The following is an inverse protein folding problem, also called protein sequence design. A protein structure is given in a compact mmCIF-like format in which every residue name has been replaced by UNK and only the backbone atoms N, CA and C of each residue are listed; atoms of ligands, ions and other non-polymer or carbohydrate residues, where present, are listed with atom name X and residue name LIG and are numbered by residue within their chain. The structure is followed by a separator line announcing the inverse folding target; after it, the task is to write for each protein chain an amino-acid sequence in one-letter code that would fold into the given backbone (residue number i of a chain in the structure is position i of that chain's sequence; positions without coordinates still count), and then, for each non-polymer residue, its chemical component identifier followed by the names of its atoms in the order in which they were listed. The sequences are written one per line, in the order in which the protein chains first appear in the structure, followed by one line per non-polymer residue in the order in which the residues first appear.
data_IF_788843572625
#
_entry.id   IF_788843572625
#
_cell.length_a   1.000
_cell.length_b   1.000
_cell.length_c   1.000
_cell.angle_alpha   90.00
_cell.angle_beta   90.00
_cell.angle_gamma   90.00
#
_symmetry.space_group_name_H-M   'P 1'
#
loop_
_entity.id
_entity.type
_entity.pdbx_description
1 polymer ?
#
# COMPACT_ATOMS: atom_id res chain seq x y z
N UNK A 1 -18.48 28.36 -24.89
CA UNK A 1 -18.19 28.94 -23.26
C UNK A 1 -16.87 27.96 -23.10
N UNK A 2 -15.91 28.69 -22.45
CA UNK A 2 -14.42 27.96 -21.61
C UNK A 2 -15.09 27.89 -20.26
N UNK A 3 -14.92 26.32 -19.92
CA UNK A 3 -14.85 25.93 -18.60
C UNK A 3 -13.45 26.29 -17.82
N UNK A 4 -13.96 27.50 -16.76
CA UNK A 4 -13.01 28.02 -16.31
C UNK A 4 -12.44 27.01 -15.31
N UNK A 5 -11.20 26.65 -15.22
CA UNK A 5 -10.62 25.12 -15.07
C UNK A 5 -10.74 26.00 -12.87
N UNK A 6 -10.97 25.29 -12.04
CA UNK A 6 -10.65 25.45 -10.84
C UNK A 6 -8.97 25.82 -10.62
N UNK A 7 -8.62 26.31 -10.18
CA UNK A 7 -7.17 26.42 -9.62
C UNK A 7 -6.73 25.12 -8.86
N UNK A 8 -7.32 24.77 -8.22
CA UNK A 8 -7.29 23.31 -7.41
C UNK A 8 -7.37 22.35 -8.62
N UNK A 9 -8.08 22.03 -9.25
CA UNK A 9 -8.07 21.24 -10.93
C UNK A 9 -7.11 21.13 -11.39
N UNK A 10 -5.90 22.68 -11.49
CA UNK A 10 -5.20 22.80 -12.32
C UNK A 10 -4.26 22.43 -11.41
N UNK A 11 -3.82 22.44 -10.32
CA UNK A 11 -2.67 22.37 -9.60
C UNK A 11 -2.88 20.75 -8.86
N UNK A 12 -3.96 19.94 -9.15
CA UNK A 12 -3.95 18.70 -9.12
C UNK A 12 -3.40 17.82 -10.46
N UNK A 13 -4.01 18.17 -11.41
CA UNK A 13 -3.69 17.86 -12.71
C UNK A 13 -2.15 18.30 -13.15
N UNK A 14 -1.19 18.93 -12.72
CA UNK A 14 0.08 19.37 -12.73
C UNK A 14 0.84 18.32 -11.54
N UNK A 15 0.36 17.90 -10.59
CA UNK A 15 0.81 16.96 -10.16
C UNK A 15 0.55 15.53 -10.39
N UNK A 16 -0.46 15.15 -10.96
CA UNK A 16 -0.57 14.11 -11.77
C UNK A 16 -0.55 13.44 -13.09
N UNK A 17 0.32 15.04 -13.77
CA UNK A 17 1.34 14.35 -15.20
C UNK A 17 2.62 14.10 -14.81
N UNK A 18 3.17 15.06 -13.35
CA UNK A 18 4.03 14.45 -12.64
C UNK A 18 4.52 13.18 -11.97
N UNK A 19 3.58 12.94 -11.93
CA UNK A 19 3.46 11.32 -11.32
C UNK A 19 3.73 10.31 -12.32
N UNK A 20 2.69 10.76 -13.23
CA UNK A 20 2.21 9.65 -14.59
C UNK A 20 3.83 9.59 -15.16
N UNK A 21 4.36 10.25 -15.30
CA UNK A 21 5.73 10.55 -16.19
C UNK A 21 6.84 9.98 -15.12
N UNK A 22 6.59 9.94 -14.21
CA UNK A 22 7.98 9.15 -13.07
C UNK A 22 7.17 7.39 -13.25
N UNK A 23 6.00 7.14 -13.38
CA UNK A 23 5.37 5.77 -13.59
C UNK A 23 6.30 5.45 -14.72
N UNK A 24 5.83 6.04 -15.91
CA UNK A 24 6.08 5.71 -17.10
C UNK A 24 7.72 5.77 -17.17
N UNK A 25 8.49 6.68 -16.96
CA UNK A 25 10.14 6.70 -16.69
C UNK A 25 10.43 4.88 -15.85
N UNK A 26 9.96 4.92 -14.55
CA UNK A 26 9.88 3.39 -13.94
C UNK A 26 9.91 2.23 -15.12
N UNK A 27 8.95 2.33 -15.63
CA UNK A 27 8.04 1.09 -16.21
C UNK A 27 8.72 0.95 -17.32
N UNK A 28 9.75 1.96 -18.15
CA UNK A 28 10.49 1.53 -18.99
C UNK A 28 11.86 0.96 -18.69
N UNK A 29 12.08 0.82 -17.33
CA UNK A 29 13.52 0.75 -16.90
C UNK A 29 13.15 -1.21 -17.22
N UNK A 30 14.16 -1.91 -18.04
CA UNK A 30 14.26 -3.44 -18.15
C UNK A 30 14.55 -4.34 -16.57
N UNK A 31 15.35 -3.25 -16.01
CA UNK A 31 15.98 -4.02 -14.53
C UNK A 31 14.60 -3.40 -13.25
N UNK A 32 13.54 -2.86 -13.53
CA UNK A 32 12.70 -3.18 -12.19
C UNK A 32 11.57 -3.86 -12.24
N UNK A 33 11.79 -4.51 -10.91
CA UNK A 33 11.22 -6.51 -10.82
C UNK A 33 10.20 -5.67 -10.29
N UNK A 34 9.20 -4.74 -10.42
CA UNK A 34 7.82 -4.55 -10.62
C UNK A 34 7.22 -3.36 -11.09
N UNK A 35 6.46 -3.10 -11.19
CA UNK A 35 5.65 -1.89 -12.52
C UNK A 35 4.47 -1.06 -11.50
N UNK A 36 5.03 0.69 -11.75
CA UNK A 36 3.81 1.23 -11.13
C UNK A 36 2.82 1.77 -11.90
N UNK A 37 1.30 1.66 -11.42
CA UNK A 37 -0.20 2.12 -12.16
C UNK A 37 -0.38 3.33 -11.34
N UNK A 38 -1.46 4.08 -12.16
CA UNK A 38 -2.15 4.93 -11.71
C UNK A 38 -2.84 4.89 -10.69
N UNK A 39 -3.60 5.46 -9.51
CA UNK A 39 -3.85 4.78 -8.32
C UNK A 39 -4.51 5.91 -8.11
N UNK A 40 -5.82 5.82 -7.08
CA UNK A 40 -6.15 6.98 -6.60
C UNK A 40 -5.29 8.08 -5.61
N UNK A 41 -4.19 7.97 -5.43
CA UNK A 41 -3.01 8.87 -4.57
C UNK A 41 -2.31 9.11 -5.83
N UNK A 42 -2.79 9.36 -7.29
CA UNK A 42 -1.29 10.10 -8.48
C UNK A 42 -1.56 11.11 -8.21
N UNK A 43 -2.50 11.83 -7.91
CA UNK A 43 -2.64 13.76 -7.69
C UNK A 43 -2.14 14.20 -6.44
N UNK A 44 -1.25 13.03 -5.76
CA UNK A 44 -0.74 13.95 -4.55
C UNK A 44 0.63 13.93 -4.35
N UNK A 45 0.86 14.60 -3.34
CA UNK A 45 2.83 15.11 -3.43
C UNK A 45 3.07 14.04 -2.55
N UNK A 46 4.41 13.62 -2.33
CA UNK A 46 5.08 12.75 -1.11
C UNK A 46 4.95 13.45 0.11
N UNK A 47 4.52 14.57 0.34
CA UNK A 47 4.43 14.68 1.57
C UNK A 47 3.18 14.59 2.50
N UNK A 48 1.91 14.92 1.23
CA UNK A 48 0.41 14.36 1.97
C UNK A 48 0.39 12.77 1.55
N UNK A 49 1.10 11.96 0.69
CA UNK A 49 1.39 10.51 1.03
C UNK A 49 1.85 10.27 2.54
N UNK A 50 3.00 11.06 2.92
CA UNK A 50 3.56 10.43 3.88
C UNK A 50 3.12 10.93 5.59
N UNK A 51 2.24 12.06 5.31
CA UNK A 51 1.43 12.36 6.40
C UNK A 51 0.36 11.27 6.79
N UNK A 52 -0.13 10.76 5.95
CA UNK A 52 -0.98 9.54 6.02
C UNK A 52 -0.55 8.22 6.70
N UNK A 53 0.69 7.90 5.73
CA UNK A 53 1.40 6.38 6.15
C UNK A 53 2.24 6.96 8.00
N UNK A 54 2.31 7.90 8.33
CA UNK A 54 3.38 7.87 9.73
C UNK A 54 2.77 8.03 10.71
N UNK A 55 1.35 8.34 10.56
CA UNK A 55 -0.09 8.92 11.75
C UNK A 55 -0.02 7.32 12.59
N UNK A 56 -0.35 5.98 11.83
CA UNK A 56 -0.35 4.43 12.06
C UNK A 56 0.77 4.30 12.74
N UNK A 57 2.26 4.88 12.41
CA UNK A 57 3.43 4.18 13.27
C UNK A 57 3.56 4.36 14.72
N UNK A 58 2.83 5.13 15.70
CA UNK A 58 2.73 4.96 16.96
C UNK A 58 2.52 3.82 17.67
N UNK A 59 3.91 2.95 17.34
CA UNK A 59 3.97 1.69 18.02
C UNK A 59 3.44 1.77 19.63
N UNK A 60 1.86 1.24 19.89
CA UNK A 60 1.99 1.13 21.36
C UNK A 60 3.14 0.72 22.02
N UNK A 61 3.01 0.44 23.38
CA UNK A 61 4.07 -0.20 23.85
C UNK A 61 3.99 -1.89 23.30
N UNK A 62 5.31 -2.23 22.95
CA UNK A 62 6.11 -3.10 22.43
C UNK A 62 5.37 -4.06 24.11
N UNK A 63 5.24 -4.83 23.98
CA UNK A 63 4.80 -5.75 25.02
C UNK A 63 6.24 -6.93 25.19
N UNK A 64 6.88 -6.00 25.45
CA UNK A 64 8.60 -6.96 25.39
C UNK A 64 8.25 -7.76 26.49
N UNK A 65 7.59 -8.35 27.47
CA UNK A 65 7.30 -8.90 28.67
C UNK A 65 6.85 -10.54 28.08
N UNK A 66 6.55 -10.53 26.91
CA UNK A 66 5.80 -11.78 26.29
C UNK A 66 6.74 -12.47 25.13
N UNK A 67 7.54 -12.92 25.60
CA UNK A 67 8.32 -13.64 24.45
C UNK A 67 7.18 -14.52 23.31
N UNK A 68 7.67 -14.50 21.91
CA UNK A 68 6.98 -15.28 21.38
C UNK A 68 7.16 -16.98 21.45
N UNK A 69 6.41 -17.60 22.44
CA UNK A 69 6.51 -18.83 22.67
C UNK A 69 6.14 -19.40 21.33
N UNK A 70 7.27 -20.52 20.66
CA UNK A 70 6.52 -21.31 19.70
C UNK A 70 5.85 -21.94 20.45
N UNK A 71 4.34 -22.77 19.63
CA UNK A 71 3.48 -23.27 20.04
C UNK A 71 4.40 -24.62 18.72
N UNK A 72 4.86 -24.91 18.16
CA UNK A 72 5.38 -25.79 17.66
C UNK A 72 5.73 -26.79 18.47
N UNK A 73 5.39 -27.94 18.28
CA UNK A 73 5.73 -29.10 18.96
C UNK A 73 6.62 -29.87 18.33
N UNK A 74 6.62 -30.17 17.13
CA UNK A 74 7.42 -30.76 16.33
C UNK A 74 7.81 -29.76 14.86
N UNK A 75 8.79 -29.97 14.29
CA UNK A 75 9.30 -29.62 13.01
C UNK A 75 8.24 -30.40 12.09
N UNK A 76 7.30 -28.92 11.76
CA UNK A 76 6.49 -29.40 10.51
C UNK A 76 7.07 -28.80 9.08
N UNK A 77 6.99 -29.78 8.23
CA UNK A 77 7.40 -29.18 6.63
C UNK A 77 7.12 -28.33 6.35
N UNK A 78 7.36 -26.71 6.31
CA UNK A 78 6.59 -25.54 5.35
C UNK A 78 6.31 -25.70 4.10
N UNK A 79 5.96 -25.44 3.27
CA UNK A 79 5.89 -25.57 2.13
C UNK A 79 6.53 -24.29 1.05
N UNK A 80 7.35 -24.56 0.14
CA UNK A 80 8.09 -23.44 -0.49
C UNK A 80 7.22 -22.05 -0.76
N UNK A 81 5.93 -21.79 -0.75
CA UNK A 81 4.72 -21.23 -1.37
C UNK A 81 3.39 -21.40 -0.11
N UNK A 82 3.07 -20.69 0.15
CA UNK A 82 1.34 -20.67 0.87
C UNK A 82 0.97 -19.31 0.63
N UNK A 83 -0.49 -19.18 0.35
CA UNK A 83 -1.25 -17.95 0.30
C UNK A 83 -2.51 -18.39 1.20
N UNK A 84 -2.59 -17.85 2.05
CA UNK A 84 -4.10 -17.16 3.02
C UNK A 84 -5.25 -17.40 2.49
N UNK A 85 -4.93 -16.49 1.25
CA UNK A 85 -6.00 -16.18 0.52
C UNK A 85 -7.25 -17.44 -0.26
N UNK A 86 -6.06 -18.70 -0.65
CA UNK A 86 -6.73 -19.48 -1.28
C UNK A 86 -6.78 -20.82 -0.51
N UNK A 87 -7.42 -21.01 0.66
CA UNK A 87 -7.14 -21.84 1.60
C UNK A 87 -8.37 -22.78 1.66
N UNK A 88 -8.34 -23.97 1.62
CA UNK A 88 -9.37 -24.75 1.35
C UNK A 88 -9.65 -24.97 2.78
N UNK A 89 -9.08 -25.34 3.83
CA UNK A 89 -8.99 -25.58 5.19
C UNK A 89 -9.86 -24.23 6.31
N UNK A 90 -9.37 -23.10 6.12
CA UNK A 90 -9.86 -22.27 6.85
C UNK A 90 -10.87 -21.66 5.49
N UNK A 91 -11.93 -21.59 5.02
CA UNK A 91 -12.43 -20.63 3.61
C UNK A 91 -13.02 -19.24 4.62
N UNK A 92 -12.77 -18.18 3.50
CA UNK A 92 -12.49 -16.79 4.04
C UNK A 92 -11.57 -16.42 5.34
N UNK A 93 -10.33 -17.28 6.04
CA UNK A 93 -9.15 -16.43 6.58
C UNK A 93 -8.77 -15.34 5.99
N UNK A 94 -9.12 -15.16 4.74
CA UNK A 94 -9.01 -13.44 4.42
C UNK A 94 -9.87 -12.69 4.21
N UNK A 95 -10.42 -11.77 4.55
CA UNK A 95 -11.44 -10.54 4.64
C UNK A 95 -11.11 -10.06 2.65
N UNK A 96 -11.92 -9.35 2.08
CA UNK A 96 -11.91 -8.55 1.01
C UNK A 96 -10.97 -7.41 1.33
N UNK A 97 -10.58 -7.14 0.66
CA UNK A 97 -9.58 -5.48 0.65
C UNK A 97 -10.47 -4.55 1.40
N UNK A 98 -9.93 -4.04 2.43
CA UNK A 98 -11.03 -2.67 2.70
C UNK A 98 -10.26 -1.32 2.19
N UNK A 99 -10.88 -0.41 2.33
CA UNK A 99 -10.12 1.40 1.80
C UNK A 99 -10.40 1.64 3.41
N UNK A 100 -9.51 2.30 3.64
CA UNK A 100 -9.18 2.66 5.10
C UNK A 100 -9.30 4.43 4.47
N UNK A 101 -10.37 5.07 5.77
CA UNK A 101 -10.33 6.54 5.48
C UNK A 101 -8.60 7.24 5.18
N UNK A 102 -9.12 8.49 4.91
CA UNK A 102 -8.06 9.39 4.85
C UNK A 102 -7.56 9.83 6.21
N UNK A 103 -7.82 9.20 7.22
CA UNK A 103 -7.17 9.06 8.83
C UNK A 103 -6.20 7.73 8.94
N UNK A 104 -5.14 7.98 9.31
CA UNK A 104 -4.43 7.37 10.51
C UNK A 104 -4.14 8.30 11.83
#
# INVERSE_FOLDING_TARGET
MAKMIDVDQARRAEIFKANLKAVLAHNSDPHSTFKLKINAMSDWTDEESDALRTRNMILGPMNDNQPIQSRQSKRVAVPDQYDWTNQTRVPNAVTPVMKQPHAG
#
